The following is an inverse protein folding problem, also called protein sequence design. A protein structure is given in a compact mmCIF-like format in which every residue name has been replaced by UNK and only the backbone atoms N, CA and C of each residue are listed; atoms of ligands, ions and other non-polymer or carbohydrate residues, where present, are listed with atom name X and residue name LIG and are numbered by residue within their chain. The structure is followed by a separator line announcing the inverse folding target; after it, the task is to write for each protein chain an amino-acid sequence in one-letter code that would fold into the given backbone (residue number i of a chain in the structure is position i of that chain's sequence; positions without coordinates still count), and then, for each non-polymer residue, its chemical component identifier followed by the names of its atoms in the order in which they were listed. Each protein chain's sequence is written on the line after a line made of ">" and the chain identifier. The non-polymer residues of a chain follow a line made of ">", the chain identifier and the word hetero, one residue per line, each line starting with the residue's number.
data_IF_435933455616
#
_entry.id   IF_435933455616
#
_cell.length_a   1.000
_cell.length_b   1.000
_cell.length_c   1.000
_cell.angle_alpha   90.00
_cell.angle_beta   90.00
_cell.angle_gamma   90.00
#
_symmetry.space_group_name_H-M   'P 1'
#
loop_
_entity.id
_entity.type
_entity.pdbx_description
1 polymer ?
#
# COMPACT_ATOMS: atom_id res chain seq x y z
N UNK A 1 -10.36 -0.63 -3.40
CA UNK A 1 -9.20 -0.33 -2.24
C UNK A 1 -8.95 1.04 -2.38
N UNK A 2 -7.16 1.13 -3.19
CA UNK A 2 -7.01 2.46 -3.27
C UNK A 2 -7.68 3.80 -3.41
N UNK A 3 -8.50 3.86 -4.53
CA UNK A 3 -9.82 5.11 -4.70
C UNK A 3 -10.22 5.66 -3.84
N UNK A 4 -10.75 4.27 -2.86
CA UNK A 4 -11.35 4.60 -1.73
C UNK A 4 -10.59 5.20 -0.58
N UNK A 5 -9.10 4.38 -0.25
CA UNK A 5 -8.39 5.00 0.51
C UNK A 5 -7.71 6.48 0.34
N UNK A 6 -7.52 7.41 -0.94
CA UNK A 6 -6.76 7.77 -0.95
C UNK A 6 -8.52 9.43 -0.98
N UNK A 7 -9.55 9.21 -1.10
CA UNK A 7 -10.79 9.58 -0.79
C UNK A 7 -10.29 9.91 0.78
N UNK A 8 -10.40 8.98 1.78
CA UNK A 8 -10.48 8.93 3.64
C UNK A 8 -9.68 9.33 3.91
N UNK A 9 -8.17 9.15 3.59
CA UNK A 9 -7.05 9.39 3.96
C UNK A 9 -6.94 10.54 4.61
N UNK A 10 -7.40 11.80 3.79
CA UNK A 10 -6.74 12.74 4.17
C UNK A 10 -7.70 13.37 5.58
N UNK A 11 -8.77 13.08 6.16
CA UNK A 11 -9.52 13.10 7.01
C UNK A 11 -9.19 11.86 8.56
N UNK A 12 -8.44 10.46 7.82
CA UNK A 12 -8.54 9.61 8.53
C UNK A 12 -6.89 9.85 9.50
N UNK A 13 -7.27 10.49 10.94
CA UNK A 13 -6.33 10.22 11.85
C UNK A 13 -5.28 8.97 12.01
N UNK A 14 -4.17 8.66 11.34
CA UNK A 14 -2.91 7.66 12.28
C UNK A 14 -3.53 6.55 10.91
N UNK A 15 -3.71 7.07 9.42
CA UNK A 15 -3.95 5.93 8.61
C UNK A 15 -2.95 5.10 8.63
N UNK A 16 -2.80 3.99 7.93
CA UNK A 16 -1.84 2.86 7.89
C UNK A 16 -1.03 2.68 9.45
N UNK A 17 -1.15 3.84 10.23
CA UNK A 17 -0.23 3.35 11.74
C UNK A 17 -1.45 2.72 12.73
N UNK A 18 -2.41 3.27 12.57
CA UNK A 18 -3.59 2.90 14.35
C UNK A 18 -4.27 1.33 13.13
N UNK A 19 -4.55 0.35 14.20
CA UNK A 19 -4.76 -0.92 13.78
C UNK A 19 -6.48 -0.56 13.27
N UNK A 20 -6.95 -1.35 11.89
CA UNK A 20 -8.02 -1.72 11.97
C UNK A 20 -8.97 -2.88 12.92
N UNK A 21 -10.40 -3.19 12.88
CA UNK A 21 -10.69 -4.45 14.18
C UNK A 21 -10.57 -5.71 13.20
N UNK A 22 -9.89 -6.63 13.33
CA UNK A 22 -9.68 -7.76 13.29
C UNK A 22 -10.70 -8.38 12.38
N UNK A 23 -11.83 -8.21 13.28
CA UNK A 23 -12.94 -9.45 13.02
C UNK A 23 -13.23 -8.76 11.49
N UNK A 24 -13.53 -7.14 11.79
CA UNK A 24 -14.26 -6.51 10.35
C UNK A 24 -13.33 -7.11 9.32
N UNK A 25 -12.11 -6.68 9.10
CA UNK A 25 -10.66 -7.07 8.59
C UNK A 25 -11.40 -8.57 7.55
N UNK A 26 -11.53 -9.60 8.31
CA UNK A 26 -11.73 -10.87 7.74
C UNK A 26 -12.64 -10.99 7.51
N UNK A 27 -14.00 -9.79 8.07
CA UNK A 27 -15.38 -9.82 6.57
C UNK A 27 -14.90 -9.28 6.09
N UNK A 28 -14.50 -8.20 5.39
CA UNK A 28 -14.00 -7.55 4.46
C UNK A 28 -13.53 -8.12 3.06
N UNK A 29 -12.51 -8.98 3.42
CA UNK A 29 -11.79 -10.28 3.11
C UNK A 29 -12.67 -11.11 2.50
N UNK A 30 -13.16 -11.21 3.30
CA UNK A 30 -14.09 -12.69 2.85
C UNK A 30 -15.03 -12.19 1.51
N UNK A 31 -15.80 -10.53 1.92
CA UNK A 31 -16.55 -10.38 0.89
C UNK A 31 -15.68 -10.43 -1.02
N UNK A 32 -14.68 -9.83 -0.32
CA UNK A 32 -13.80 -9.33 -1.84
C UNK A 32 -13.31 -10.53 -2.24
N UNK A 33 -13.52 -11.84 -1.72
CA UNK A 33 -12.71 -13.09 -2.19
C UNK A 33 -13.94 -13.62 -2.96
N UNK A 34 -15.36 -13.40 -2.43
CA UNK A 34 -16.42 -14.31 -2.83
C UNK A 34 -16.75 -13.42 -4.62
N UNK A 35 -16.62 -12.14 -4.90
CA UNK A 35 -17.31 -10.86 -5.70
C UNK A 35 -16.02 -10.18 -6.40
N UNK A 36 -15.16 -10.81 -6.79
CA UNK A 36 -14.02 -9.84 -7.57
C UNK A 36 -14.87 -8.67 -8.02
N UNK A 37 -15.57 -8.53 -8.69
CA UNK A 37 -16.92 -7.45 -9.54
C UNK A 37 -17.49 -6.47 -8.37
N UNK A 38 -17.46 -7.12 -6.99
CA UNK A 38 -18.42 -6.06 -6.37
C UNK A 38 -17.27 -5.10 -5.82
N UNK A 39 -17.43 -3.78 -6.18
CA UNK A 39 -16.65 -3.04 -5.85
C UNK A 39 -17.43 -2.09 -4.43
N UNK A 40 -16.84 -3.06 -3.63
CA UNK A 40 -17.68 -2.69 -1.77
C UNK A 40 -17.09 -1.16 -1.62
N UNK A 41 -16.02 -0.52 -2.12
CA UNK A 41 -15.27 0.46 -1.93
C UNK A 41 -15.81 1.90 -2.39
N UNK A 42 -16.43 1.57 -4.02
CA UNK A 42 -17.57 2.30 -4.37
C UNK A 42 -18.73 3.57 -4.01
N UNK A 43 -19.26 2.41 -2.73
CA UNK A 43 -20.41 2.98 -2.25
C UNK A 43 -20.43 3.60 -0.54
N UNK A 44 -19.75 4.39 -0.54
CA UNK A 44 -19.21 4.85 0.38
C UNK A 44 -20.40 4.71 1.43
N UNK A 45 -21.90 4.59 1.29
CA UNK A 45 -22.69 4.28 2.78
C UNK A 45 -22.62 2.78 2.90
N UNK A 46 -21.58 1.70 2.33
CA UNK A 46 -21.33 0.75 2.78
C UNK A 46 -20.48 0.57 3.75
N UNK A 47 -19.76 1.49 4.07
CA UNK A 47 -18.49 1.28 4.84
C UNK A 47 -18.72 2.37 6.33
N UNK A 48 -18.50 1.78 7.00
CA UNK A 48 -18.42 3.28 8.25
C UNK A 48 -17.36 3.92 8.06
N UNK A 49 -17.34 5.50 8.44
CA UNK A 49 -16.31 5.90 8.38
C UNK A 49 -14.99 5.25 9.63
N UNK A 50 -15.86 4.55 10.47
CA UNK A 50 -15.09 3.97 11.33
C UNK A 50 -13.83 2.52 10.70
N UNK A 51 -14.60 2.54 9.03
CA UNK A 51 -13.41 0.72 9.03
C UNK A 51 -12.62 1.96 7.79
N UNK A 52 -12.28 2.79 7.93
CA UNK A 52 -10.72 3.21 7.08
C UNK A 52 -9.83 2.53 7.52
N UNK A 53 -9.34 2.42 8.87
CA UNK A 53 -8.44 1.60 9.42
C UNK A 53 -8.60 0.47 8.55
N UNK A 54 -9.67 -0.81 8.48
CA UNK A 54 -9.93 -2.14 8.08
C UNK A 54 -9.14 -2.20 7.18
N UNK A 55 -9.78 -1.23 6.44
CA UNK A 55 -9.01 -1.04 4.67
C UNK A 55 -8.27 -1.09 4.46
N UNK A 56 -7.19 -0.13 5.21
CA UNK A 56 -6.20 -0.21 5.54
C UNK A 56 -4.95 -1.05 5.59
N UNK A 57 -5.53 -2.23 6.32
CA UNK A 57 -4.91 -2.95 7.54
C UNK A 57 -4.95 -4.19 6.53
N UNK A 58 -5.88 -3.97 5.72
CA UNK A 58 -6.41 -5.38 4.50
C UNK A 58 -5.53 -4.93 3.70
N UNK A 59 -5.13 -3.73 3.24
CA UNK A 59 -4.27 -3.48 1.81
C UNK A 59 -2.22 -3.90 2.52
N UNK A 60 -2.67 -4.06 4.05
CA UNK A 60 -1.26 -3.98 4.15
C UNK A 60 -0.85 -5.26 4.70
N UNK A 61 -2.31 -6.51 4.82
CA UNK A 61 -2.14 -7.54 4.66
C UNK A 61 -2.32 -8.60 3.48
N UNK A 62 -2.82 -7.85 2.65
CA UNK A 62 -2.45 -8.42 0.88
C UNK A 62 -1.23 -8.17 0.63
N UNK A 63 -0.17 -7.22 0.67
CA UNK A 63 0.80 -7.11 0.49
C UNK A 63 1.71 -8.01 1.11
N UNK A 64 1.38 -8.42 2.21
CA UNK A 64 2.18 -9.31 2.97
C UNK A 64 2.25 -10.73 2.61
N UNK A 65 1.08 -11.42 2.13
CA UNK A 65 0.68 -12.12 1.76
C UNK A 65 0.95 -12.77 0.29
N UNK A 66 1.09 -11.77 -0.15
CA UNK A 66 1.62 -11.99 -1.67
C UNK A 66 2.44 -13.44 -2.15
N UNK A 67 2.74 -14.38 -2.65
CA UNK A 67 3.96 -15.09 -2.94
C UNK A 67 4.92 -15.16 -2.71
N UNK A 68 5.08 -13.78 -3.27
CA UNK A 68 6.98 -13.31 -3.53
C UNK A 68 6.36 -11.66 -2.96
N UNK A 69 7.53 -10.88 -2.16
CA UNK A 69 7.37 -9.43 -2.12
C UNK A 69 7.03 -8.92 -2.97
N UNK A 70 6.31 -7.69 -3.03
CA UNK A 70 6.65 -6.92 -4.13
C UNK A 70 7.65 -6.40 -4.46
N UNK A 71 8.87 -6.20 -4.03
CA UNK A 71 10.05 -5.78 -3.87
C UNK A 71 11.11 -6.64 -4.49
N UNK A 72 10.72 -8.33 -4.23
CA UNK A 72 11.13 -9.40 -5.09
C UNK A 72 12.09 -9.95 -3.85
N UNK A 73 11.89 -10.94 -3.17
CA UNK A 73 12.96 -11.29 -2.38
C UNK A 73 14.33 -11.15 -2.52
N UNK A 74 14.82 -11.29 -4.24
CA UNK A 74 16.48 -11.08 -4.79
C UNK A 74 16.66 -9.82 -4.34
N UNK A 75 15.61 -9.07 -5.54
CA UNK A 75 16.42 -7.17 -5.39
C UNK A 75 15.65 -6.19 -3.52
N UNK A 76 15.13 -7.71 -2.88
CA UNK A 76 15.18 -6.51 -1.14
C UNK A 76 16.38 -6.38 -0.87
N UNK A 77 17.66 -7.26 -0.65
CA UNK A 77 18.86 -7.27 -0.51
C UNK A 77 19.86 -6.44 -1.09
N UNK A 78 19.43 -6.04 -2.48
CA UNK A 78 19.96 -4.91 -3.78
C UNK A 78 19.64 -3.54 -3.12
N UNK A 79 18.35 -3.07 -2.68
CA UNK A 79 17.72 -2.34 -2.21
C UNK A 79 18.17 -2.07 -0.69
N UNK A 80 18.81 -2.75 0.20
CA UNK A 80 19.15 -2.68 1.43
C UNK A 80 20.74 -2.13 0.72
N UNK A 81 21.20 -2.82 0.37
CA UNK A 81 22.74 -2.39 0.00
C UNK A 81 22.58 -1.48 -0.98
N UNK A 82 21.78 -0.39 -1.54
CA UNK A 82 21.99 0.44 -1.78
C UNK A 82 22.53 1.94 -0.79
N UNK A 83 21.76 1.27 0.12
CA UNK A 83 22.04 2.60 1.34
C UNK A 83 23.15 2.48 2.23
N UNK A 84 23.40 0.88 1.87
CA UNK A 84 25.01 0.83 2.77
C UNK A 84 26.61 0.73 1.96
N UNK A 85 26.28 1.06 0.62
CA UNK A 85 27.16 0.79 0.32
C UNK A 85 27.71 2.46 -1.17
N UNK A 86 26.44 2.77 -1.42
CA UNK A 86 26.18 3.46 -2.56
C UNK A 86 26.21 4.97 -1.96
N UNK A 87 26.69 6.03 -2.62
CA UNK A 87 27.18 6.95 -2.12
C UNK A 87 25.92 8.02 -2.28
N UNK A 88 25.58 9.11 -0.67
CA UNK A 88 24.39 9.54 -0.98
C UNK A 88 24.03 9.94 -2.04
N UNK A 89 24.74 10.71 -2.72
CA UNK A 89 24.51 11.69 -4.58
C UNK A 89 24.22 10.88 -5.13
N UNK A 90 24.42 9.38 -5.79
CA UNK A 90 24.69 8.36 -6.54
C UNK A 90 22.93 7.38 -6.12
N UNK A 91 22.54 6.89 -4.79
CA UNK A 91 21.64 6.20 -4.45
C UNK A 91 20.46 6.69 -5.15
N UNK A 92 19.48 7.54 -5.31
CA UNK A 92 18.46 8.14 -6.04
C UNK A 92 18.74 7.42 -7.41
N UNK A 93 19.77 7.04 -8.54
CA UNK A 93 19.88 7.04 -9.69
C UNK A 93 20.04 5.53 -9.27
N UNK A 94 20.72 4.61 -8.08
CA UNK A 94 21.08 3.39 -8.12
C UNK A 94 19.54 2.68 -8.25
N UNK A 95 18.58 3.55 -7.12
CA UNK A 95 17.39 3.03 -6.64
C UNK A 95 16.08 2.75 -8.07
N UNK A 96 16.56 3.65 -9.06
CA UNK A 96 15.93 3.68 -10.33
C UNK A 96 16.45 2.54 -11.37
N UNK A 97 17.50 2.11 -11.13
CA UNK A 97 17.94 1.35 -12.02
C UNK A 97 17.72 -0.39 -11.28
N UNK A 98 17.40 -0.61 -9.65
CA UNK A 98 17.20 -1.68 -9.20
C UNK A 98 15.44 -1.67 -9.75
N UNK A 99 14.55 -0.22 -9.15
CA UNK A 99 13.49 -0.70 -9.25
C UNK A 99 13.08 -1.26 -11.36
N UNK A 100 13.93 -0.64 -12.08
CA UNK A 100 13.82 -1.16 -13.88
C UNK A 100 14.68 -2.91 -13.90
N UNK A 101 15.27 -3.18 -13.13
CA UNK A 101 15.30 -4.74 -12.70
C UNK A 101 13.90 -5.82 -12.06
N UNK A 102 13.14 -4.93 -11.68
CA UNK A 102 11.97 -5.94 -11.08
C UNK A 102 10.96 -6.62 -12.16
N UNK A 103 10.64 -7.37 -11.99
CA UNK A 103 9.37 -7.61 -13.43
C UNK A 103 8.29 -6.48 -13.76
N UNK A 104 7.39 -6.75 -14.62
CA UNK A 104 7.28 -5.57 -15.44
C UNK A 104 5.44 -5.57 -14.33
N UNK A 105 5.14 -6.83 -13.21
CA UNK A 105 3.87 -6.82 -13.11
C UNK A 105 4.48 -6.10 -11.84
N UNK A 106 5.73 -6.32 -11.08
CA UNK A 106 5.85 -5.80 -9.66
C UNK A 106 6.02 -4.04 -9.89
N UNK A 107 6.43 -4.01 -10.78
CA UNK A 107 7.07 -2.61 -11.17
C UNK A 107 6.14 -1.61 -11.41
N UNK A 108 4.86 -2.30 -11.82
CA UNK A 108 3.75 -1.35 -12.05
C UNK A 108 2.94 -1.50 -11.07
N UNK A 109 2.86 -2.81 -10.11
CA UNK A 109 2.23 -2.46 -9.10
C UNK A 109 3.22 -1.43 -8.00
N UNK A 110 4.30 -1.95 -7.92
CA UNK A 110 5.06 -0.57 -6.73
C UNK A 110 4.65 0.80 -7.40
N UNK A 111 4.77 1.13 -8.37
CA UNK A 111 4.76 2.27 -9.23
C UNK A 111 3.10 3.03 -8.65
N UNK A 112 2.26 2.36 -8.66
CA UNK A 112 0.76 2.36 -8.37
C UNK A 112 0.96 2.75 -6.88
N UNK A 113 1.25 1.81 -6.26
CA UNK A 113 1.49 1.74 -4.36
C UNK A 113 2.45 2.91 -3.98
N UNK A 114 3.77 3.68 -4.74
CA UNK A 114 4.42 4.69 -4.28
C UNK A 114 3.33 6.19 -4.93
N UNK A 115 2.89 6.06 -6.01
CA UNK A 115 2.25 7.29 -6.43
C UNK A 115 0.47 7.41 -5.38
N UNK A 116 0.33 6.44 -4.75
CA UNK A 116 -0.76 6.45 -3.66
C UNK A 116 -0.07 6.81 -2.51
N UNK A 117 1.09 6.31 -2.11
CA UNK A 117 1.58 7.09 -1.31
C UNK A 117 2.08 8.01 -0.67
N UNK A 118 2.56 8.89 -1.67
CA UNK A 118 2.37 10.12 -1.96
C UNK A 118 1.33 10.75 -2.25
N UNK A 119 0.15 10.32 -2.67
CA UNK A 119 -0.58 10.97 -2.44
C UNK A 119 -1.24 10.99 -1.08
N UNK A 120 -1.04 10.31 -0.04
CA UNK A 120 -1.34 10.24 1.22
C UNK A 120 -0.26 11.61 2.07
N UNK A 121 0.90 11.01 1.47
CA UNK A 121 1.93 11.91 2.58
C UNK A 121 1.40 13.58 2.38
N UNK A 122 0.86 14.20 1.02
CA UNK A 122 0.66 15.43 0.97
C UNK A 122 -0.14 15.99 2.16
N UNK A 123 -0.90 15.19 2.94
CA UNK A 123 -1.72 15.23 3.74
C UNK A 123 -1.33 15.17 5.11
N UNK A 124 -0.16 14.91 5.39
CA UNK A 124 0.56 14.14 6.99
C UNK A 124 0.27 15.29 7.83
N UNK A 125 0.07 16.42 7.59
CA UNK A 125 -0.39 17.73 8.78
C UNK A 125 -1.37 17.46 9.61
N UNK A 126 -2.63 16.41 8.67
CA UNK A 126 -3.85 16.41 8.63
C UNK A 126 -3.80 14.87 9.39
N UNK A 127 -3.39 14.01 8.52
CA UNK A 127 -3.48 12.61 8.57
C UNK A 127 -2.12 11.45 9.73
N UNK A 128 -1.68 12.69 10.25
CA UNK A 128 -0.12 11.77 11.43
C UNK A 128 -0.95 11.50 12.74
#
# INVERSE_FOLDING_TARGET
>A
VLRYLRQMAPDTVGIFRKNGVKSRILELRAVCDRDADVDVFIDENRLDPGQVHDVADMLKQYLRELPEPLMTARLSETFANIFIHVPENERMLALQYAILLLPDENREALQTLLLFLSDVSKHADSNS
#
